data_IF_112877233365
#
_entry.id   IF_112877233365
#
_cell.length_a   1.000
_cell.length_b   1.000
_cell.length_c   1.000
_cell.angle_alpha   90.00
_cell.angle_beta   90.00
_cell.angle_gamma   90.00
#
_symmetry.space_group_name_H-M   'P 1'
#
loop_
_entity.id
_entity.type
_entity.pdbx_description
1 polymer ?
#
# COMPACT_ATOMS: atom_id res chain seq x y z
N UNK A 1 5.62 11.05 6.98
CA UNK A 1 5.68 10.39 5.43
C UNK A 1 7.14 9.89 5.39
N UNK A 2 7.30 9.01 6.13
CA UNK A 2 8.93 8.42 5.35
C UNK A 2 9.19 7.44 4.86
N UNK A 3 7.79 6.82 4.91
CA UNK A 3 7.80 5.15 4.37
C UNK A 3 7.01 5.16 2.53
N UNK A 4 6.49 6.29 2.55
CA UNK A 4 5.91 5.95 0.74
C UNK A 4 6.76 6.54 -0.26
N UNK A 5 8.03 6.87 0.05
CA UNK A 5 9.10 6.97 -1.33
C UNK A 5 8.27 8.23 -2.12
N UNK A 6 7.90 9.04 -2.11
CA UNK A 6 7.16 9.85 -2.85
C UNK A 6 6.47 10.80 -2.15
N UNK A 7 5.82 11.91 -2.98
CA UNK A 7 5.79 13.58 -2.07
C UNK A 7 4.02 13.01 -1.99
N UNK A 8 3.18 12.22 -2.67
CA UNK A 8 2.01 12.53 -2.24
C UNK A 8 1.64 11.37 -0.76
N UNK A 9 0.40 11.96 -0.44
CA UNK A 9 0.18 11.45 1.17
C UNK A 9 -1.16 10.78 1.11
N UNK A 10 -1.50 9.76 1.73
CA UNK A 10 -3.08 9.61 2.29
C UNK A 10 -3.22 11.10 2.74
N UNK A 11 -4.18 11.79 2.62
CA UNK A 11 -4.70 12.67 3.09
C UNK A 11 -5.84 12.62 4.04
N UNK A 12 -5.85 12.83 5.14
CA UNK A 12 -6.90 12.48 6.31
C UNK A 12 -8.15 14.18 5.50
N UNK A 13 -8.91 13.48 5.81
CA UNK A 13 -9.96 14.72 4.91
C UNK A 13 -10.33 15.76 6.29
N UNK A 14 -10.74 16.78 6.38
CA UNK A 14 -10.99 17.25 7.69
C UNK A 14 -11.99 16.85 8.65
N UNK A 15 -12.47 15.71 8.64
CA UNK A 15 -13.09 14.98 9.71
C UNK A 15 -12.01 14.37 10.03
N UNK A 16 -10.83 13.72 9.60
CA UNK A 16 -9.74 12.71 10.26
C UNK A 16 -10.34 11.10 9.67
N UNK A 17 -11.06 11.38 8.63
CA UNK A 17 -11.16 9.92 7.69
C UNK A 17 -10.26 9.62 6.64
N UNK A 18 -9.72 8.79 6.40
CA UNK A 18 -8.47 8.43 5.96
C UNK A 18 -9.18 8.26 4.59
N UNK A 19 -8.46 9.26 2.82
CA UNK A 19 -9.18 9.19 1.88
C UNK A 19 -7.87 8.61 0.81
N UNK A 20 -8.20 7.99 -0.40
CA UNK A 20 -7.27 7.30 -1.31
C UNK A 20 -6.89 6.03 -1.39
N UNK A 21 -7.70 5.17 -0.77
CA UNK A 21 -7.60 3.68 -0.76
C UNK A 21 -9.16 3.10 -0.81
N UNK A 22 -9.23 1.72 -1.74
CA UNK A 22 -10.68 1.15 -1.49
C UNK A 22 -10.36 0.13 -0.80
N UNK A 23 -11.57 -0.70 -0.24
CA UNK A 23 -11.89 -2.18 0.51
C UNK A 23 -12.22 -2.82 -0.40
N UNK A 24 -11.13 -4.13 -1.21
CA UNK A 24 -11.76 -4.61 -2.11
C UNK A 24 -12.24 -5.54 -1.95
N UNK A 25 -11.88 -6.62 -0.49
CA UNK A 25 -12.24 -7.67 0.31
C UNK A 25 -12.33 -7.42 2.16
N UNK A 26 -13.01 -7.69 2.21
CA UNK A 26 -13.02 -8.10 3.86
C UNK A 26 -13.43 -9.50 4.59
N UNK A 27 -13.16 -10.15 5.83
CA UNK A 27 -13.38 -10.60 6.28
C UNK A 27 -13.04 -10.80 7.48
N UNK A 28 -13.69 -11.99 7.91
CA UNK A 28 -13.01 -12.12 10.16
C UNK A 28 -11.44 -11.98 10.08
N UNK A 29 -10.93 -12.87 8.93
CA UNK A 29 -9.44 -13.53 9.28
C UNK A 29 -8.66 -12.13 8.39
N UNK A 30 -8.98 -11.58 6.99
CA UNK A 30 -8.11 -10.54 6.23
C UNK A 30 -9.14 -9.37 6.10
N UNK A 31 -8.08 -8.48 5.49
CA UNK A 31 -8.62 -7.46 4.93
C UNK A 31 -7.89 -6.92 3.22
N UNK A 32 -8.55 -7.07 2.44
CA UNK A 32 -7.71 -6.52 1.04
C UNK A 32 -7.83 -4.85 1.01
N UNK A 33 -6.62 -3.96 1.02
CA UNK A 33 -6.62 -2.74 0.70
C UNK A 33 -5.96 -2.15 -1.28
N UNK A 34 -6.59 -1.61 -1.60
CA UNK A 34 -6.46 -1.14 -3.17
C UNK A 34 -6.11 1.35 -2.93
N UNK A 35 -4.72 1.07 -3.42
CA UNK A 35 -4.63 2.22 -3.20
C UNK A 35 -3.95 2.34 -4.33
N UNK A 36 -3.47 3.97 -4.99
CA UNK A 36 -2.56 4.94 -5.48
C UNK A 36 -1.03 5.35 -5.12
N UNK A 37 -0.35 4.69 -5.94
CA UNK A 37 0.86 5.68 -5.44
C UNK A 37 1.65 5.96 -6.48
N UNK A 38 2.28 7.43 -6.10
CA UNK A 38 3.38 7.95 -6.96
C UNK A 38 4.42 7.72 -7.60
N UNK A 39 4.14 7.20 -8.96
CA UNK A 39 5.15 6.80 -10.19
C UNK A 39 6.39 5.68 -9.74
N UNK A 40 5.80 4.67 -8.62
CA UNK A 40 7.20 4.02 -8.13
C UNK A 40 6.37 3.08 -7.63
N UNK A 41 7.18 1.83 -6.99
CA UNK A 41 6.20 0.56 -6.23
C UNK A 41 6.34 0.97 -4.98
N UNK A 42 5.22 1.07 -3.70
CA UNK A 42 5.01 1.51 -2.55
C UNK A 42 6.45 0.78 -1.41
N UNK A 43 7.14 -0.04 -1.65
CA UNK A 43 8.20 -0.19 -0.95
C UNK A 43 8.32 -0.39 0.01
N UNK A 44 8.57 1.01 0.83
CA UNK A 44 8.78 1.18 2.07
C UNK A 44 7.30 1.45 3.00
N UNK A 45 6.27 1.05 2.25
CA UNK A 45 4.74 0.89 3.17
C UNK A 45 5.01 -0.43 2.90
N UNK A 46 5.32 -1.39 2.61
CA UNK A 46 5.64 -3.02 3.03
C UNK A 46 6.43 -3.42 3.83
N UNK A 47 7.44 -2.50 3.83
CA UNK A 47 9.04 -2.54 4.91
C UNK A 47 8.10 -2.20 6.19
N UNK A 48 7.81 -1.03 6.11
CA UNK A 48 6.99 -0.11 7.40
C UNK A 48 6.13 -0.92 7.94
N UNK A 49 4.92 -1.89 7.58
CA UNK A 49 3.88 -3.24 8.02
C UNK A 49 4.88 -4.22 8.73
N UNK A 50 5.73 -5.00 7.53
CA UNK A 50 6.57 -6.09 7.82
C UNK A 50 7.38 -5.92 9.62
N UNK A 51 8.12 -4.68 9.78
CA UNK A 51 8.72 -4.58 10.93
C UNK A 51 7.91 -4.36 11.94
N UNK A 52 7.02 -3.65 11.64
CA UNK A 52 5.92 -3.27 13.00
C UNK A 52 5.08 -4.75 13.27
N UNK A 53 4.94 -5.49 12.17
CA UNK A 53 3.70 -6.65 12.43
C UNK A 53 4.62 -7.73 11.49
N UNK A 54 5.15 -7.97 12.44
CA UNK A 54 6.11 -9.66 12.03
C UNK A 54 5.53 -11.03 11.54
N UNK A 55 4.05 -10.70 12.59
CA UNK A 55 3.52 -12.08 12.60
C UNK A 55 2.39 -11.81 11.21
N UNK A 56 2.34 -10.66 11.00
CA UNK A 56 1.24 -10.60 9.66
C UNK A 56 2.02 -11.00 8.26
N UNK A 57 0.81 -11.49 7.57
CA UNK A 57 0.70 -12.29 6.37
C UNK A 57 0.54 -11.57 5.46
N UNK A 58 1.36 -10.58 4.42
CA UNK A 58 1.46 -9.53 3.47
C UNK A 58 1.49 -10.36 2.42
N UNK A 59 0.23 -10.30 1.19
CA UNK A 59 0.65 -10.43 0.18
C UNK A 59 0.54 -9.09 -0.89
N UNK A 60 1.31 -8.38 -1.58
CA UNK A 60 1.68 -7.16 -2.44
C UNK A 60 1.70 -7.25 -3.56
N UNK A 61 0.82 -7.05 -4.55
CA UNK A 61 0.71 -6.72 -5.92
C UNK A 61 0.42 -5.19 -6.42
N UNK A 62 1.56 -4.74 -7.15
CA UNK A 62 1.81 -3.44 -7.61
C UNK A 62 1.49 -3.39 -9.34
N UNK A 63 0.57 -2.52 -10.06
CA UNK A 63 0.80 -2.17 -11.68
C UNK A 63 0.75 -0.73 -11.43
N UNK A 64 1.70 -0.96 -12.61
CA UNK A 64 1.88 0.76 -13.16
C UNK A 64 1.86 0.96 -14.43
N UNK A 65 0.98 1.31 -15.12
CA UNK A 65 0.40 1.09 -16.64
C UNK A 65 1.39 2.13 -17.68
N UNK A 66 1.68 3.17 -16.74
CA UNK A 66 2.39 4.03 -17.92
C UNK A 66 3.64 3.50 -18.02
N UNK A 67 4.59 3.13 -17.62
CA UNK A 67 5.31 2.20 -18.08
C UNK A 67 5.68 0.72 -17.67
N UNK A 68 4.61 0.23 -18.07
CA UNK A 68 3.79 -1.58 -18.38
C UNK A 68 4.67 -2.46 -17.45
N UNK A 69 5.00 -1.70 -16.03
CA UNK A 69 5.46 -2.34 -14.91
C UNK A 69 4.82 -3.19 -13.89
N UNK A 70 4.52 -4.39 -13.33
CA UNK A 70 3.85 -4.97 -12.15
C UNK A 70 4.88 -6.27 -11.39
N UNK A 71 4.48 -6.46 -10.23
CA UNK A 71 4.87 -7.16 -9.80
C UNK A 71 4.60 -7.46 -7.87
N UNK A 72 5.38 -8.09 -7.40
CA UNK A 72 5.03 -8.52 -6.31
C UNK A 72 5.89 -8.28 -5.09
N UNK A 73 5.77 -7.42 -3.95
CA UNK A 73 6.66 -7.60 -2.99
C UNK A 73 6.48 -8.25 -1.73
N UNK A 74 7.53 -9.09 -0.84
CA UNK A 74 9.25 -8.60 -1.57
C UNK A 74 9.68 -8.94 -2.25
N UNK A 75 11.01 -8.59 -3.48
CA UNK A 75 11.34 -9.22 -4.76
C UNK A 75 11.81 -9.72 -4.12
N UNK A 76 11.96 -11.74 -4.62
CA UNK A 76 12.97 -12.14 -4.29
C UNK A 76 14.73 -11.94 -4.83
#
# INVERSE_FOLDING_TARGET
NNNWGTKWNLVPSADGNLTGYEVAGQSEDFIQLEFETAWSPPAGIYDAIYEKYPDLSVSWFYREEGNQIAGWLPYD
#
